data_IF_240303583202
#
_entry.id   IF_240303583202
#
_cell.length_a   1.000
_cell.length_b   1.000
_cell.length_c   1.000
_cell.angle_alpha   90.00
_cell.angle_beta   90.00
_cell.angle_gamma   90.00
#
_symmetry.space_group_name_H-M   'P 1'
#
loop_
_entity.id
_entity.type
_entity.pdbx_description
1 polymer ?
#
# COMPACT_ATOMS: atom_id res chain seq x y z
N UNK A 1 -18.30 -26.30 -28.02
CA UNK A 1 -16.19 -26.88 -27.59
C UNK A 1 -16.31 -25.13 -26.92
N UNK A 2 -15.96 -25.35 -25.52
CA UNK A 2 -15.22 -23.67 -25.34
C UNK A 2 -13.84 -23.73 -24.88
N UNK A 3 -13.13 -22.61 -25.46
CA UNK A 3 -11.68 -22.50 -25.00
C UNK A 3 -11.64 -21.06 -24.49
N UNK A 4 -10.91 -21.55 -22.99
CA UNK A 4 -10.21 -20.65 -22.08
C UNK A 4 -9.90 -19.63 -22.67
N UNK A 5 -9.82 -18.43 -22.27
CA UNK A 5 -9.00 -17.32 -22.24
C UNK A 5 -7.79 -16.71 -22.12
N UNK A 6 -7.09 -17.52 -21.15
CA UNK A 6 -5.73 -17.39 -21.04
C UNK A 6 -4.71 -17.44 -22.31
N UNK A 7 -4.29 -16.46 -22.64
CA UNK A 7 -3.43 -16.54 -23.40
C UNK A 7 -2.55 -14.85 -23.81
N UNK A 8 -1.99 -14.52 -22.87
CA UNK A 8 -0.94 -13.39 -22.56
C UNK A 8 -0.16 -13.26 -24.32
N UNK A 9 0.85 -12.25 -24.49
CA UNK A 9 1.76 -12.23 -25.79
C UNK A 9 2.26 -10.17 -25.06
N UNK A 10 3.35 -10.15 -25.16
CA UNK A 10 3.94 -9.24 -24.30
C UNK A 10 4.31 -8.54 -25.43
N UNK A 11 4.20 -7.07 -25.51
CA UNK A 11 5.03 -5.69 -25.87
C UNK A 11 5.79 -4.84 -24.83
N UNK A 12 6.69 -4.53 -25.68
CA UNK A 12 8.03 -3.77 -24.56
C UNK A 12 7.23 -2.91 -24.32
N UNK A 13 7.92 -2.56 -22.75
CA UNK A 13 8.05 -0.90 -22.01
C UNK A 13 6.96 -0.52 -21.26
N UNK A 14 5.73 -0.98 -20.45
CA UNK A 14 4.90 -1.02 -19.30
C UNK A 14 4.22 -2.49 -18.81
N UNK A 15 4.75 -2.68 -17.19
CA UNK A 15 4.18 -3.12 -17.12
C UNK A 15 3.45 -2.48 -16.01
N UNK A 16 2.25 -2.55 -15.49
CA UNK A 16 1.37 -1.47 -15.15
C UNK A 16 0.49 -3.06 -13.67
N UNK A 17 0.89 -3.08 -12.41
CA UNK A 17 -0.31 -3.95 -11.77
C UNK A 17 -1.71 -2.99 -11.70
N UNK A 18 -2.20 -3.30 -12.64
CA UNK A 18 -3.47 -3.07 -13.02
C UNK A 18 -4.38 -4.28 -12.36
N UNK A 19 -5.09 -3.61 -11.13
CA UNK A 19 -5.90 -4.47 -10.86
C UNK A 19 -7.30 -4.21 -11.46
N UNK A 20 -6.82 -5.37 -12.61
CA UNK A 20 -8.32 -5.36 -13.75
C UNK A 20 -9.13 -6.40 -12.70
N UNK A 21 -10.88 -6.10 -11.98
CA UNK A 21 -11.88 -6.62 -13.03
C UNK A 21 -13.00 -5.75 -13.17
N UNK A 22 -13.60 -5.64 -13.94
CA UNK A 22 -15.20 -5.05 -14.17
C UNK A 22 -15.75 -3.94 -14.36
N UNK A 23 -15.43 -3.23 -15.27
CA UNK A 23 -15.97 -1.79 -15.64
C UNK A 23 -15.60 -0.70 -15.08
N UNK A 24 -15.05 0.19 -15.54
CA UNK A 24 -13.91 1.61 -14.83
C UNK A 24 -13.60 1.34 -13.52
N UNK A 25 -12.13 0.48 -13.98
CA UNK A 25 -11.11 0.44 -12.81
C UNK A 25 -10.45 0.85 -12.75
N UNK A 26 -9.97 1.72 -11.55
CA UNK A 26 -8.43 2.00 -11.00
C UNK A 26 -6.99 2.60 -11.32
N UNK A 27 -7.06 3.94 -11.36
CA UNK A 27 -5.54 4.28 -11.88
C UNK A 27 -4.72 4.42 -10.89
N UNK A 28 -3.90 3.52 -10.00
CA UNK A 28 -2.66 3.29 -9.49
C UNK A 28 -1.61 2.89 -10.01
N UNK A 29 -0.57 4.08 -10.62
CA UNK A 29 0.73 3.82 -10.93
C UNK A 29 1.69 3.48 -9.38
N UNK A 30 1.89 2.14 -9.71
CA UNK A 30 3.02 1.77 -8.45
C UNK A 30 3.90 0.36 -9.91
N UNK A 31 5.06 0.54 -9.89
CA UNK A 31 5.80 -0.12 -11.16
C UNK A 31 5.77 -1.73 -10.50
N UNK A 32 6.01 -2.32 -11.18
CA UNK A 32 5.65 -3.97 -11.06
C UNK A 32 6.39 -4.85 -10.67
N UNK A 33 8.31 -4.27 -10.02
CA UNK A 33 9.02 -5.00 -9.54
C UNK A 33 9.28 -5.33 -8.16
N UNK A 34 8.34 -4.69 -7.47
CA UNK A 34 9.18 -4.88 -6.02
C UNK A 34 7.77 -4.80 -4.76
N UNK A 35 6.88 -5.51 -5.28
CA UNK A 35 5.73 -5.89 -4.78
C UNK A 35 5.88 -7.66 -4.33
N UNK A 36 5.58 -7.71 -3.08
CA UNK A 36 6.25 -9.12 -2.64
C UNK A 36 4.43 -9.68 -2.14
N UNK A 37 3.96 -10.47 -3.07
CA UNK A 37 3.00 -10.87 -1.95
C UNK A 37 3.22 -11.75 -0.69
N UNK A 38 2.82 -11.74 0.45
CA UNK A 38 3.47 -12.83 1.38
C UNK A 38 2.49 -13.80 1.56
N UNK A 39 1.16 -13.78 1.61
CA UNK A 39 -0.25 -14.74 1.97
C UNK A 39 -1.19 -13.97 0.77
N UNK A 40 -1.17 -15.25 -0.15
CA UNK A 40 -2.91 -15.08 -0.78
C UNK A 40 -3.99 -16.11 -0.55
N UNK A 41 -5.42 -15.72 0.09
CA UNK A 41 -6.03 -16.73 0.39
C UNK A 41 -6.41 -17.75 -1.02
N UNK A 42 -7.24 -18.13 -0.93
CA UNK A 42 -7.48 -18.99 -2.38
C UNK A 42 -8.91 -18.13 -2.68
N UNK A 43 -9.77 -17.59 -1.57
CA UNK A 43 -10.94 -16.51 -1.91
C UNK A 43 -10.87 -15.53 -1.18
N UNK A 44 -11.02 -14.42 -1.91
CA UNK A 44 -10.44 -12.95 -1.59
C UNK A 44 -12.01 -12.84 -0.26
N UNK A 45 -11.68 -12.20 0.73
CA UNK A 45 -12.55 -11.62 1.55
C UNK A 45 -12.93 -12.92 2.47
N UNK A 46 -12.79 -13.92 2.43
CA UNK A 46 -12.49 -15.11 3.51
C UNK A 46 -11.20 -15.98 4.45
N UNK A 47 -10.76 -14.30 4.03
CA UNK A 47 -9.23 -14.23 5.02
C UNK A 47 -8.64 -13.26 4.42
N UNK A 48 -7.31 -12.85 5.61
CA UNK A 48 -6.13 -12.16 5.64
C UNK A 48 -5.55 -12.08 3.88
N UNK A 49 -4.80 -10.91 3.53
CA UNK A 49 -4.04 -11.08 2.09
C UNK A 49 -3.06 -9.51 2.56
N UNK A 50 -1.76 -10.07 2.48
CA UNK A 50 -0.70 -9.28 2.59
C UNK A 50 -0.06 -8.85 1.15
N UNK A 51 0.08 -7.56 1.06
CA UNK A 51 1.32 -6.87 0.56
C UNK A 51 2.69 -6.47 0.88
N UNK A 52 3.66 -7.04 0.60
CA UNK A 52 4.63 -6.02 1.24
C UNK A 52 5.50 -5.39 0.20
N UNK A 53 5.61 -3.76 0.26
CA UNK A 53 6.32 -2.85 -0.60
C UNK A 53 7.70 -2.24 0.40
N UNK A 54 8.48 -2.68 -0.30
CA UNK A 54 10.02 -2.24 -0.19
C UNK A 54 10.66 -0.89 -0.67
N UNK A 55 9.98 -0.45 -1.91
CA UNK A 55 10.51 0.28 -2.98
C UNK A 55 9.40 1.26 -3.27
N UNK A 56 9.98 2.24 -3.61
CA UNK A 56 9.24 3.61 -4.64
C UNK A 56 8.70 3.23 -5.90
N UNK A 57 8.31 4.23 -6.34
CA UNK A 57 7.66 4.16 -7.57
C UNK A 57 8.81 4.44 -8.88
N UNK A 58 9.92 4.93 -8.38
CA UNK A 58 11.45 4.71 -9.21
C UNK A 58 12.11 3.58 -8.56
N UNK A 59 11.48 2.70 -7.79
CA UNK A 59 12.42 1.48 -7.92
C UNK A 59 13.31 1.65 -6.38
N UNK A 60 13.23 2.55 -5.79
CA UNK A 60 14.52 2.96 -4.90
C UNK A 60 13.52 2.83 -3.31
N UNK A 61 14.57 2.33 -2.90
CA UNK A 61 14.30 1.63 -1.19
C UNK A 61 13.56 3.32 -0.34
N UNK A 62 12.61 2.52 0.57
CA UNK A 62 11.94 3.56 1.27
C UNK A 62 12.69 4.38 1.99
N UNK A 63 13.26 5.86 2.15
CA UNK A 63 14.11 6.20 3.19
C UNK A 63 13.11 7.17 4.17
N UNK A 64 13.48 6.52 4.93
CA UNK A 64 12.65 7.58 6.57
C UNK A 64 12.91 8.77 6.77
N UNK A 65 13.91 9.20 6.11
CA UNK A 65 13.99 10.84 6.04
C UNK A 65 12.83 11.54 5.07
N UNK A 66 12.25 10.63 3.99
CA UNK A 66 11.75 11.43 2.71
C UNK A 66 9.76 11.37 3.38
N UNK A 67 9.52 11.86 2.16
CA UNK A 67 8.13 12.01 2.59
C UNK A 67 7.44 11.30 1.39
N UNK A 68 6.52 10.13 1.70
CA UNK A 68 6.20 9.14 0.67
C UNK A 68 4.44 9.04 0.57
N UNK A 69 3.50 8.80 -0.07
CA UNK A 69 2.44 8.74 -0.01
C UNK A 69 1.75 7.72 -0.38
N UNK A 70 0.67 6.91 -0.15
CA UNK A 70 0.13 6.41 -0.56
C UNK A 70 -1.60 6.41 -0.97
N UNK A 71 -2.12 6.34 -2.19
CA UNK A 71 -3.27 6.13 -2.03
C UNK A 71 -3.97 4.79 -1.69
N UNK A 72 -5.22 4.75 -1.16
CA UNK A 72 -5.79 3.74 -1.11
C UNK A 72 -7.87 3.81 -1.71
N UNK A 73 -8.13 3.33 -2.49
CA UNK A 73 -8.80 3.87 -3.64
C UNK A 73 -10.20 3.03 -2.48
N UNK A 74 -11.40 4.11 -2.92
CA UNK A 74 -12.60 3.97 -2.32
C UNK A 74 -13.05 2.94 -1.95
N UNK A 75 -12.69 1.88 -2.73
CA UNK A 75 -13.23 0.19 -2.98
C UNK A 75 -12.41 -0.80 -2.68
N UNK A 76 -11.61 -0.33 -2.15
CA UNK A 76 -10.56 -1.35 -1.36
C UNK A 76 -11.41 -2.82 -1.18
N UNK A 77 -10.72 -4.05 -1.28
CA UNK A 77 -11.44 -5.37 -1.44
C UNK A 77 -11.41 -5.93 0.01
N UNK A 78 -11.88 -5.51 0.57
CA UNK A 78 -12.32 -6.04 2.30
C UNK A 78 -13.43 -5.65 2.81
N UNK A 79 -14.19 -6.43 3.40
CA UNK A 79 -14.99 -6.89 4.05
C UNK A 79 -15.06 -6.28 6.08
N UNK A 80 -13.96 -6.00 6.14
CA UNK A 80 -13.32 -5.61 7.85
C UNK A 80 -13.33 -4.44 7.77
N UNK A 81 -11.69 -4.35 7.39
CA UNK A 81 -10.93 -3.26 7.54
C UNK A 81 -9.37 -3.65 6.86
N UNK A 82 -9.03 -2.20 5.83
CA UNK A 82 -7.65 -2.33 5.73
C UNK A 82 -6.46 -1.72 6.58
N UNK A 83 -5.28 -2.24 6.34
CA UNK A 83 -4.18 -1.40 7.11
C UNK A 83 -3.00 -1.48 6.79
N UNK A 84 -1.98 -0.14 6.91
CA UNK A 84 -1.11 -0.26 6.42
C UNK A 84 0.31 0.13 7.54
N UNK A 85 1.13 -0.91 7.78
CA UNK A 85 2.07 -0.56 8.78
C UNK A 85 3.49 -0.26 8.17
N UNK A 86 4.02 -0.07 8.64
CA UNK A 86 5.42 0.42 8.66
C UNK A 86 6.32 -0.21 9.78
N UNK A 87 7.49 -1.02 9.04
CA UNK A 87 8.62 -1.73 9.63
C UNK A 87 9.60 -1.21 9.07
N UNK A 88 11.04 -1.42 10.37
CA UNK A 88 12.22 -1.26 9.83
C UNK A 88 12.72 -1.92 9.07
N UNK A 89 13.01 -2.03 8.05
CA UNK A 89 13.95 -3.10 7.01
C UNK A 89 15.58 -3.43 7.75
N UNK A 90 15.82 -2.91 8.95
CA UNK A 90 16.87 -3.79 8.98
C UNK A 90 16.62 -5.18 9.71
N UNK A 91 15.72 -4.70 10.94
CA UNK A 91 15.43 -5.88 12.01
C UNK A 91 14.30 -6.70 11.56
N UNK A 92 13.47 -5.82 10.44
CA UNK A 92 12.23 -6.60 10.28
C UNK A 92 10.91 -6.33 11.22
N UNK A 93 11.28 -5.78 12.52
CA UNK A 93 10.83 -5.28 13.30
C UNK A 93 9.79 -3.66 13.45
N UNK A 94 8.70 -3.56 14.05
CA UNK A 94 8.61 -2.23 14.20
C UNK A 94 9.01 -1.55 14.42
N UNK A 95 9.18 0.02 13.81
CA UNK A 95 10.17 1.25 14.10
C UNK A 95 10.38 1.37 15.57
N UNK A 96 11.23 1.74 16.38
CA UNK A 96 10.80 2.38 18.05
C UNK A 96 10.67 3.90 17.94
N UNK A 97 10.46 4.29 19.22
CA UNK A 97 10.14 5.60 19.65
C UNK A 97 8.97 6.23 18.64
N UNK A 98 8.69 5.45 17.85
CA UNK A 98 7.08 6.14 16.68
C UNK A 98 5.93 6.04 17.75
N UNK A 99 5.02 7.55 17.17
CA UNK A 99 3.65 7.38 18.08
C UNK A 99 2.88 6.28 17.83
N UNK A 100 2.87 5.72 16.73
CA UNK A 100 2.18 4.74 15.83
C UNK A 100 2.69 4.05 15.07
N UNK A 101 2.62 2.99 14.23
CA UNK A 101 3.53 2.34 13.16
C UNK A 101 2.54 2.28 12.33
N UNK A 102 1.44 2.60 12.19
CA UNK A 102 0.25 2.26 10.54
C UNK A 102 -1.27 3.10 11.09
N UNK A 103 -1.34 3.33 9.74
CA UNK A 103 -2.50 3.68 9.62
C UNK A 103 -3.98 2.61 9.39
N UNK A 104 -5.07 2.88 9.03
CA UNK A 104 -5.83 1.46 8.86
C UNK A 104 -7.52 2.60 8.41
N UNK A 105 -8.17 1.67 7.86
CA UNK A 105 -10.14 2.35 7.72
C UNK A 105 -10.72 2.27 8.95
N UNK A 106 -10.08 1.93 9.94
CA UNK A 106 -10.51 2.16 11.52
C UNK A 106 -9.79 3.59 12.15
N UNK A 107 -8.68 3.90 11.96
CA UNK A 107 -8.04 4.61 12.58
C UNK A 107 -9.06 6.17 12.94
N UNK A 108 -8.89 6.46 14.26
CA UNK A 108 -9.87 7.51 14.65
C UNK A 108 -9.54 8.96 14.02
N UNK A 109 -10.63 9.55 13.19
CA UNK A 109 -10.53 10.80 12.43
C UNK A 109 -9.62 10.66 11.66
N UNK A 110 -9.47 9.20 10.39
CA UNK A 110 -9.20 9.50 9.40
C UNK A 110 -9.82 10.01 8.43
N UNK A 111 -8.77 11.28 7.40
CA UNK A 111 -9.49 12.16 6.51
C UNK A 111 -9.45 10.84 5.54
N UNK A 112 -11.16 11.28 4.91
CA UNK A 112 -11.54 10.73 3.75
C UNK A 112 -11.21 11.99 2.27
N UNK A 113 -10.84 11.46 1.16
CA UNK A 113 -11.06 12.37 0.03
C UNK A 113 -12.65 12.42 -0.04
N UNK A 114 -12.66 13.61 -0.88
CA UNK A 114 -14.46 13.36 -1.55
C UNK A 114 -14.58 12.06 -2.45
N UNK A 115 -13.26 11.71 -3.17
CA UNK A 115 -14.03 10.51 -4.00
C UNK A 115 -14.08 9.40 -3.11
N UNK A 116 -13.66 9.52 -1.86
CA UNK A 116 -13.83 8.32 -1.16
C UNK A 116 -12.42 7.75 -1.03
N UNK A 117 -11.34 7.67 -1.55
CA UNK A 117 -10.15 7.46 -1.37
C UNK A 117 -9.72 7.95 0.00
N UNK A 118 -8.65 7.06 -0.16
CA UNK A 118 -7.46 7.58 1.32
C UNK A 118 -6.00 7.48 1.04
N UNK A 119 -5.37 9.39 1.45
CA UNK A 119 -4.02 9.68 1.20
C UNK A 119 -3.94 8.98 2.71
N UNK A 120 -2.08 8.18 2.54
CA UNK A 120 -1.72 7.80 3.96
C UNK A 120 -0.22 8.14 3.19
N UNK A 121 0.26 9.29 5.00
CA UNK A 121 1.33 9.59 4.49
C UNK A 121 2.28 9.04 5.05
N UNK A 122 3.45 8.76 4.84
CA UNK A 122 4.73 8.25 5.93
C UNK A 122 6.17 9.16 5.74
N UNK A 123 6.46 9.85 6.75
CA UNK A 123 7.49 10.26 6.67
C UNK A 123 7.28 10.73 8.33
N UNK A 124 8.71 11.86 8.52
CA UNK A 124 9.49 11.79 10.00
C UNK A 124 8.31 12.93 10.66
N UNK A 125 7.95 14.10 9.72
CA UNK A 125 6.86 15.40 10.75
C UNK A 125 5.62 15.55 9.52
N UNK A 126 4.57 15.30 10.30
CA UNK A 126 3.33 15.71 9.47
C UNK A 126 3.14 16.67 9.04
N UNK A 127 2.51 16.62 7.31
CA UNK A 127 1.86 17.80 6.63
C UNK A 127 1.19 18.57 7.82
N UNK A 128 1.54 20.08 7.65
CA UNK A 128 -0.29 21.07 8.57
C UNK A 128 -1.71 20.49 8.43
N UNK A 129 -2.02 19.68 8.69
CA UNK A 129 -3.53 19.16 8.80
C UNK A 129 -3.95 17.76 8.25
N UNK A 130 -2.61 17.22 8.00
CA UNK A 130 -2.71 15.53 7.48
C UNK A 130 -2.15 14.76 8.87
N UNK A 131 -2.20 15.10 9.80
CA UNK A 131 -1.33 14.38 10.84
C UNK A 131 -2.68 13.03 11.06
N UNK A 132 -3.65 12.94 10.94
CA UNK A 132 -4.42 11.75 11.48
C UNK A 132 -4.08 10.79 9.93
N UNK A 133 -3.79 11.13 9.04
CA UNK A 133 -3.34 10.18 7.82
C UNK A 133 -1.73 9.76 7.92
N UNK A 134 -1.00 10.45 8.68
CA UNK A 134 0.14 10.47 8.47
C UNK A 134 0.74 8.87 9.34
N UNK A 135 1.81 8.31 9.01
CA UNK A 135 2.94 7.63 9.92
C UNK A 135 3.97 7.66 9.77
N UNK A 136 4.75 8.00 11.39
CA UNK A 136 5.80 8.84 11.41
C UNK A 136 7.23 7.09 11.16
N UNK A 137 8.05 8.11 10.45
CA UNK A 137 8.91 7.29 9.93
C UNK A 137 10.62 7.49 10.97
N UNK A 138 11.71 6.67 10.86
CA UNK A 138 12.28 6.73 11.40
C UNK A 138 13.30 7.48 10.47
N UNK A 139 13.72 9.33 10.54
CA UNK A 139 14.97 10.14 9.60
C UNK A 139 16.40 9.16 8.97
N UNK A 140 16.43 8.58 10.23
CA UNK A 140 18.06 7.90 10.25
C UNK A 140 18.27 5.82 9.31
N UNK A 141 16.45 5.68 9.55
CA UNK A 141 16.57 4.36 8.82
C UNK A 141 16.14 3.80 7.73
N UNK A 142 15.71 2.94 7.25
CA UNK A 142 15.01 2.10 5.91
C UNK A 142 13.64 1.81 6.46
N UNK A 143 12.60 1.99 5.55
CA UNK A 143 11.12 1.08 5.96
C UNK A 143 10.94 0.30 4.88
N UNK A 144 9.93 -0.78 5.38
CA UNK A 144 8.86 -1.28 4.04
C UNK A 144 7.33 -1.16 4.97
N UNK A 145 6.17 -1.01 3.89
CA UNK A 145 4.84 -1.04 4.17
C UNK A 145 3.92 -2.47 4.03
N UNK A 146 3.57 -2.64 5.53
CA UNK A 146 3.06 -4.25 4.59
C UNK A 146 1.28 -3.55 4.65
N UNK A 147 0.90 -3.57 3.53
CA UNK A 147 -0.57 -3.28 3.42
C UNK A 147 -1.08 -4.81 3.91
N UNK A 148 -2.03 -4.83 4.51
CA UNK A 148 -2.82 -5.53 4.93
C UNK A 148 -4.22 -5.50 4.62
N UNK A 149 -5.15 -6.62 3.99
CA UNK A 149 -7.09 -6.48 3.45
C UNK A 149 -7.67 -7.39 4.36
#
# INVERSE_FOLDING_TARGET
MARSPWGGYTQSGHASAAFAYGGGGIRGVVNDTDIGSFFTPKRLGEGQFYLMVIDDKAGQPFDGSKTYRLVVPPDAPVRQYWSATVYDRKTNALIREMSHTGRSSQSPGLQVNADGSVNLYFEPKAPTGKEANRTPTDPAGMFKVLFRF
#
